data_IF_326212191771
#
_entry.id   IF_326212191771
#
_cell.length_a   1.000
_cell.length_b   1.000
_cell.length_c   1.000
_cell.angle_alpha   90.00
_cell.angle_beta   90.00
_cell.angle_gamma   90.00
#
_symmetry.space_group_name_H-M   'P 1'
#
loop_
_entity.id
_entity.type
_entity.pdbx_description
1 polymer ?
#
# COMPACT_ATOMS: atom_id res chain seq x y z
N UNK A 1 18.07 -7.46 26.91
CA UNK A 1 17.97 -8.08 25.82
C UNK A 1 17.91 -7.04 24.15
N UNK A 2 18.85 -7.73 23.32
CA UNK A 2 18.81 -7.14 21.65
C UNK A 2 18.14 -7.54 20.52
N UNK A 3 17.70 -6.93 19.76
CA UNK A 3 17.13 -7.13 18.64
C UNK A 3 18.13 -8.31 17.49
N UNK A 4 17.71 -9.32 17.42
CA UNK A 4 18.75 -9.98 16.45
C UNK A 4 18.75 -9.54 15.54
N UNK A 5 20.15 -9.94 14.64
CA UNK A 5 20.74 -9.46 13.60
C UNK A 5 19.89 -10.16 12.41
N UNK A 6 19.40 -10.78 12.48
CA UNK A 6 18.56 -11.71 12.07
C UNK A 6 17.00 -10.35 11.41
N UNK A 7 16.64 -9.87 12.50
CA UNK A 7 15.09 -9.20 12.51
C UNK A 7 15.64 -8.04 11.93
N UNK A 8 16.62 -7.03 12.55
CA UNK A 8 17.46 -5.78 11.58
C UNK A 8 17.85 -6.00 10.32
N UNK A 9 18.10 -7.22 10.16
CA UNK A 9 18.44 -7.59 8.50
C UNK A 9 17.32 -7.41 7.40
N UNK A 10 15.87 -8.13 8.29
CA UNK A 10 14.69 -7.80 7.29
C UNK A 10 13.91 -6.61 7.52
N UNK A 11 13.87 -6.19 8.66
CA UNK A 11 13.31 -5.07 8.91
C UNK A 11 14.00 -3.81 7.85
N UNK A 12 15.15 -3.39 7.66
CA UNK A 12 15.81 -2.78 6.88
C UNK A 12 15.57 -3.02 5.96
N UNK A 13 15.87 -4.47 5.18
CA UNK A 13 16.07 -4.82 4.11
C UNK A 13 14.16 -4.63 3.14
N UNK A 14 13.28 -4.91 3.94
CA UNK A 14 11.99 -4.97 3.25
C UNK A 14 11.29 -3.39 3.57
N UNK A 15 12.18 -2.38 4.67
CA UNK A 15 11.78 -1.11 4.38
C UNK A 15 12.81 -0.35 3.34
N UNK A 16 13.73 -1.22 2.50
CA UNK A 16 14.10 -0.71 1.73
C UNK A 16 15.40 0.87 1.93
N UNK A 17 15.72 1.16 3.73
CA UNK A 17 15.92 1.90 4.03
C UNK A 17 15.58 3.39 4.27
N UNK A 18 13.90 2.95 4.15
CA UNK A 18 13.28 4.55 3.98
C UNK A 18 12.38 4.27 5.02
N UNK A 19 11.76 5.90 5.86
CA UNK A 19 10.77 5.48 6.41
C UNK A 19 9.49 5.32 6.11
N UNK A 20 8.90 3.86 6.88
CA UNK A 20 7.53 3.71 6.59
C UNK A 20 6.32 4.42 5.98
N UNK A 21 6.43 5.83 6.95
CA UNK A 21 5.29 6.43 6.89
C UNK A 21 5.52 7.62 5.67
N UNK A 22 6.62 8.31 6.08
CA UNK A 22 7.23 9.30 4.75
C UNK A 22 7.92 9.09 3.65
N UNK A 23 7.87 7.76 3.74
CA UNK A 23 9.53 6.95 2.42
C UNK A 23 10.46 7.74 2.37
N UNK A 24 10.81 8.63 3.25
CA UNK A 24 11.74 9.52 3.30
C UNK A 24 13.78 8.62 3.76
N UNK A 25 14.61 9.19 2.84
CA UNK A 25 16.03 7.93 3.10
C UNK A 25 16.53 8.41 3.96
N UNK A 26 16.82 6.91 5.30
CA UNK A 26 17.15 7.22 6.24
C UNK A 26 18.80 6.44 5.92
N UNK A 27 19.38 6.30 5.43
CA UNK A 27 20.70 6.26 4.63
C UNK A 27 21.68 7.47 4.17
N UNK A 28 22.26 7.90 4.67
CA UNK A 28 23.65 8.87 4.03
C UNK A 28 24.35 8.52 4.31
N UNK A 29 25.37 8.61 2.97
CA UNK A 29 26.99 8.23 3.04
C UNK A 29 27.59 9.55 2.55
N UNK A 30 28.95 9.56 3.17
CA UNK A 30 29.34 10.59 2.97
C UNK A 30 30.89 9.30 2.63
N UNK A 31 31.99 10.84 2.48
CA UNK A 31 33.36 10.65 2.24
C UNK A 31 34.22 9.32 3.26
N UNK A 32 33.53 9.89 4.31
CA UNK A 32 34.26 9.46 5.76
C UNK A 32 33.44 7.74 6.12
N UNK A 33 32.15 7.90 5.45
CA UNK A 33 31.34 6.55 5.98
C UNK A 33 29.87 6.67 5.75
N UNK A 34 29.31 5.70 5.96
CA UNK A 34 28.20 5.43 6.07
C UNK A 34 26.99 5.77 7.26
N UNK A 35 26.10 6.74 7.33
CA UNK A 35 25.33 6.78 8.73
C UNK A 35 24.07 5.78 8.60
N UNK A 36 23.09 5.57 9.47
CA UNK A 36 21.79 5.41 9.58
C UNK A 36 20.96 6.81 10.45
N UNK A 37 20.10 6.78 9.73
CA UNK A 37 18.85 8.38 10.60
C UNK A 37 17.96 7.60 10.96
N UNK A 38 17.79 6.77 10.40
CA UNK A 38 16.15 5.66 10.94
C UNK A 38 16.65 5.07 12.14
N UNK A 39 15.25 4.71 12.81
CA UNK A 39 15.22 4.19 14.12
C UNK A 39 13.80 2.95 13.83
N UNK A 40 14.30 1.90 14.65
CA UNK A 40 13.83 0.45 14.75
C UNK A 40 12.36 0.99 15.78
N UNK A 41 11.47 1.25 15.74
CA UNK A 41 10.69 1.61 16.52
C UNK A 41 9.79 0.11 16.94
N UNK A 42 9.41 -0.04 18.52
CA UNK A 42 8.65 -1.36 18.95
C UNK A 42 6.58 -0.64 18.51
N UNK A 43 6.17 -1.42 17.57
CA UNK A 43 4.89 -1.16 17.85
C UNK A 43 3.72 -1.57 18.97
N UNK A 44 4.25 -2.52 19.57
CA UNK A 44 3.77 -2.74 21.19
C UNK A 44 4.88 -2.40 21.86
N UNK A 45 4.94 -1.34 22.70
CA UNK A 45 6.06 -1.47 23.58
C UNK A 45 6.79 -1.98 24.78
N UNK A 46 8.18 -2.45 24.99
CA UNK A 46 8.66 -3.41 25.75
C UNK A 46 8.13 -3.29 27.31
N UNK A 47 7.19 -2.39 27.82
CA UNK A 47 7.00 -2.54 29.37
C UNK A 47 5.56 -1.95 29.28
N UNK A 48 5.06 -2.74 29.86
CA UNK A 48 3.01 -2.22 29.98
C UNK A 48 2.64 -1.02 30.10
N UNK A 49 3.82 -0.18 31.14
CA UNK A 49 3.38 1.21 30.58
C UNK A 49 4.21 1.98 29.67
N UNK A 50 4.28 0.96 28.53
CA UNK A 50 5.50 1.87 27.49
C UNK A 50 3.83 2.20 26.53
N UNK A 51 4.68 3.04 25.40
CA UNK A 51 3.07 3.67 24.33
C UNK A 51 2.94 2.58 24.02
N UNK A 52 1.06 2.27 23.82
CA UNK A 52 0.41 0.93 23.39
C UNK A 52 0.72 -0.28 24.42
N UNK A 53 1.52 -0.70 25.47
CA UNK A 53 2.27 -1.56 26.41
C UNK A 53 0.60 -2.09 26.79
N UNK A 54 0.09 -1.51 27.02
CA UNK A 54 -1.60 -1.91 27.93
C UNK A 54 -2.37 -2.75 27.03
N UNK A 55 -2.40 -2.34 25.81
CA UNK A 55 -3.47 -2.64 24.62
C UNK A 55 -3.55 -4.54 24.76
N UNK A 56 -1.92 -4.55 24.59
CA UNK A 56 -1.67 -5.80 24.21
C UNK A 56 -0.24 -6.10 24.59
N UNK A 57 -0.20 -7.14 25.60
CA UNK A 57 1.41 -7.42 26.41
C UNK A 57 1.96 -9.01 25.50
N UNK A 58 3.05 -8.03 24.69
CA UNK A 58 3.36 -9.24 24.15
C UNK A 58 4.53 -10.03 25.25
N UNK A 59 4.58 -11.18 25.05
CA UNK A 59 5.77 -12.21 25.03
C UNK A 59 7.36 -11.45 25.61
N UNK A 60 7.92 -11.73 26.32
CA UNK A 60 9.28 -11.27 26.15
C UNK A 60 10.09 -11.68 24.57
N UNK A 61 10.36 -13.22 24.71
CA UNK A 61 10.73 -13.44 23.21
C UNK A 61 10.16 -12.80 21.79
N UNK A 62 9.08 -12.06 21.72
CA UNK A 62 8.89 -11.71 20.44
C UNK A 62 8.60 -10.29 20.47
N UNK A 63 9.03 -9.69 21.43
CA UNK A 63 8.88 -7.65 21.88
C UNK A 63 9.87 -7.27 20.79
N UNK A 64 11.17 -8.21 20.51
CA UNK A 64 12.32 -7.61 19.79
C UNK A 64 11.96 -8.31 18.70
N UNK A 65 11.37 -8.79 18.10
CA UNK A 65 10.98 -9.47 16.50
C UNK A 65 10.92 -8.52 15.32
N UNK A 66 10.64 -8.55 14.19
CA UNK A 66 11.10 -7.90 13.16
C UNK A 66 9.03 -7.69 12.73
N UNK A 67 8.20 -8.68 13.25
CA UNK A 67 6.86 -8.62 13.26
C UNK A 67 6.60 -7.32 14.41
N UNK A 68 6.98 -6.77 15.23
CA UNK A 68 6.65 -5.93 16.45
C UNK A 68 7.43 -4.81 16.10
N UNK A 69 8.30 -4.61 14.72
CA UNK A 69 9.04 -3.76 14.65
C UNK A 69 9.04 -2.81 13.23
N UNK A 70 8.80 -1.54 13.27
CA UNK A 70 8.76 -0.44 12.15
C UNK A 70 9.94 0.16 12.03
N UNK A 71 10.40 0.67 10.54
CA UNK A 71 11.35 1.40 10.39
C UNK A 71 11.19 3.39 10.28
N UNK A 72 11.01 4.10 11.31
CA UNK A 72 10.97 5.29 11.18
C UNK A 72 11.89 6.39 11.29
N UNK A 73 11.66 7.23 10.41
CA UNK A 73 12.48 8.56 10.55
C UNK A 73 12.31 9.15 12.10
N UNK A 74 13.48 9.69 12.73
CA UNK A 74 13.24 10.35 14.38
C UNK A 74 11.76 11.34 14.87
N UNK A 75 11.53 11.95 13.85
CA UNK A 75 9.96 12.76 13.70
C UNK A 75 8.62 11.61 13.78
N UNK A 76 8.94 10.72 12.96
CA UNK A 76 7.79 10.14 12.94
C UNK A 76 7.90 8.89 14.13
N UNK A 77 8.95 7.82 14.61
CA UNK A 77 9.32 7.61 15.56
C UNK A 77 8.77 8.27 17.10
N UNK A 78 8.75 9.45 17.03
CA UNK A 78 8.44 10.21 18.30
C UNK A 78 6.84 10.40 18.05
N UNK A 79 6.47 10.89 17.07
CA UNK A 79 5.08 11.25 16.66
C UNK A 79 4.47 10.18 17.17
N UNK A 80 4.58 9.04 17.15
CA UNK A 80 3.95 7.80 17.72
C UNK A 80 4.10 7.04 18.79
N UNK A 81 5.31 7.53 19.44
CA UNK A 81 5.69 7.43 21.00
C UNK A 81 5.06 8.22 21.82
N UNK A 82 4.87 9.94 21.59
CA UNK A 82 4.37 10.77 22.32
C UNK A 82 2.63 10.64 21.92
N UNK A 83 2.21 10.49 21.02
CA UNK A 83 0.69 10.54 20.64
C UNK A 83 -0.10 9.00 20.63
N UNK A 84 0.17 7.99 21.34
CA UNK A 84 -0.03 6.68 21.57
C UNK A 84 -1.68 6.29 21.74
N UNK A 85 -2.79 7.32 21.99
CA UNK A 85 -3.99 7.21 21.67
C UNK A 85 -4.48 7.82 20.25
N UNK A 86 -3.27 8.15 19.53
CA UNK A 86 -3.93 8.52 17.90
C UNK A 86 -3.06 7.96 17.33
N UNK A 87 -2.76 6.72 17.45
CA UNK A 87 -1.86 6.02 16.77
C UNK A 87 -2.02 4.49 17.42
N UNK A 88 -3.00 4.01 16.65
CA UNK A 88 -3.20 2.86 17.61
C UNK A 88 -2.28 1.30 16.78
N UNK A 89 -2.14 0.23 17.06
CA UNK A 89 -0.92 -0.71 16.80
C UNK A 89 -1.82 -1.39 15.68
N UNK A 90 -2.91 -1.27 15.09
CA UNK A 90 -3.28 -1.67 13.90
C UNK A 90 -3.10 -0.78 12.68
N UNK A 91 -2.59 0.82 13.25
CA UNK A 91 -2.57 1.71 12.19
C UNK A 91 -1.47 1.36 12.29
N UNK A 92 0.05 1.63 12.93
CA UNK A 92 1.19 1.66 12.45
C UNK A 92 1.56 -0.10 11.73
N UNK A 93 0.85 -1.31 12.18
CA UNK A 93 0.72 -2.21 11.64
C UNK A 93 0.48 -2.12 10.09
N UNK A 94 -0.79 -1.44 9.70
CA UNK A 94 -0.76 -0.85 8.19
C UNK A 94 0.12 0.17 7.42
N UNK A 95 0.80 0.64 8.47
CA UNK A 95 1.93 1.67 7.90
C UNK A 95 2.75 0.80 6.97
N UNK A 96 3.09 0.02 8.17
CA UNK A 96 4.21 -0.81 8.15
C UNK A 96 4.13 -1.58 6.74
N UNK A 97 2.88 -2.53 6.86
CA UNK A 97 3.08 -3.26 5.70
C UNK A 97 2.22 -2.68 4.23
N UNK A 98 2.09 -1.72 4.39
CA UNK A 98 1.78 -0.64 2.91
C UNK A 98 3.03 -0.52 2.57
N UNK A 99 3.99 0.30 3.37
CA UNK A 99 5.46 0.73 3.35
C UNK A 99 6.27 -0.38 2.26
N UNK A 100 5.78 -1.88 2.93
CA UNK A 100 7.17 -3.03 2.26
C UNK A 100 6.20 -3.60 1.15
N UNK A 101 4.74 -3.44 1.02
CA UNK A 101 4.16 -3.84 -0.19
C UNK A 101 4.84 -3.06 -1.34
N UNK A 102 4.68 -1.42 -1.13
CA UNK A 102 4.82 -0.67 -1.84
C UNK A 102 6.68 -0.78 -2.25
N UNK A 103 7.67 -0.76 -1.72
CA UNK A 103 8.95 -1.41 -1.41
C UNK A 103 9.07 -2.35 -3.12
N UNK A 104 8.36 -3.67 -2.36
CA UNK A 104 7.99 -4.67 -3.02
C UNK A 104 7.77 -4.53 -4.72
N UNK A 105 6.66 -3.83 -4.69
CA UNK A 105 5.66 -4.28 -5.84
C UNK A 105 7.35 -2.89 -6.54
N UNK A 106 7.79 -1.81 -6.07
CA UNK A 106 8.69 -1.31 -6.48
C UNK A 106 9.62 -1.79 -7.36
N UNK A 107 10.44 -2.94 -7.00
CA UNK A 107 11.21 -3.86 -7.12
C UNK A 107 10.81 -5.29 -7.74
N UNK A 108 9.75 -5.44 -7.93
CA UNK A 108 9.46 -5.96 -9.64
C UNK A 108 9.59 -5.46 -10.67
N UNK A 109 10.36 -5.91 -11.40
CA UNK A 109 11.19 -5.52 -12.59
C UNK A 109 10.09 -6.59 -13.67
N UNK A 110 9.03 -5.25 -14.01
CA UNK A 110 7.87 -5.83 -15.45
C UNK A 110 8.22 -3.92 -16.37
N UNK A 111 8.99 -4.98 -16.67
CA UNK A 111 9.48 -3.70 -17.91
C UNK A 111 9.10 -4.93 -18.69
N UNK A 112 8.09 -4.91 -20.45
CA UNK A 112 8.04 -5.00 -21.36
C UNK A 112 7.94 -4.10 -22.53
N UNK A 113 7.85 -4.90 -23.34
CA UNK A 113 8.58 -4.59 -24.95
C UNK A 113 7.63 -4.19 -25.91
N UNK A 114 6.29 -4.04 -25.71
CA UNK A 114 5.38 -3.44 -26.65
C UNK A 114 4.26 -3.20 -25.75
N UNK A 115 3.14 -2.13 -26.33
CA UNK A 115 1.97 -2.03 -26.00
C UNK A 115 0.90 -2.62 -25.26
N UNK A 116 0.97 -3.67 -26.07
CA UNK A 116 -0.08 -4.92 -26.07
C UNK A 116 0.42 -6.36 -25.36
N UNK A 117 1.77 -6.19 -24.59
CA UNK A 117 2.40 -6.76 -23.55
C UNK A 117 1.88 -6.23 -22.24
N UNK A 118 1.92 -4.96 -21.85
CA UNK A 118 1.42 -3.65 -21.26
C UNK A 118 -0.02 -4.51 -21.05
N UNK A 119 -1.00 -4.23 -22.23
CA UNK A 119 -1.92 -4.09 -21.83
C UNK A 119 -2.15 -5.49 -21.62
N UNK A 120 -2.20 -6.38 -21.89
CA UNK A 120 -2.33 -8.01 -21.40
C UNK A 120 -2.31 -7.93 -19.68
N UNK A 121 -0.71 -7.56 -18.94
CA UNK A 121 -0.63 -7.80 -17.47
C UNK A 121 -1.17 -7.08 -16.72
N UNK A 122 -1.59 -5.73 -17.53
CA UNK A 122 -3.07 -4.50 -17.11
C UNK A 122 -4.59 -5.61 -17.18
N UNK A 123 -4.83 -6.03 -18.23
CA UNK A 123 -5.90 -6.81 -18.15
C UNK A 123 -6.47 -7.67 -17.40
N UNK A 124 -5.18 -8.44 -17.10
CA UNK A 124 -5.62 -9.60 -15.79
C UNK A 124 -5.41 -9.03 -14.33
N UNK A 125 -5.10 -7.98 -14.11
CA UNK A 125 -5.03 -7.41 -13.02
C UNK A 125 -6.85 -6.87 -13.00
N UNK A 126 -6.99 -5.85 -13.98
CA UNK A 126 -8.67 -5.45 -14.26
C UNK A 126 -9.72 -6.33 -13.79
N UNK A 127 -9.18 -7.74 -14.74
CA UNK A 127 -10.38 -8.44 -14.65
C UNK A 127 -10.27 -9.51 -13.13
N UNK A 128 -9.14 -9.21 -12.12
CA UNK A 128 -9.47 -9.72 -10.82
C UNK A 128 -10.48 -8.42 -9.86
N UNK A 129 -9.97 -6.93 -10.46
CA UNK A 129 -10.62 -5.98 -9.95
C UNK A 129 -12.33 -6.13 -10.43
N UNK A 130 -12.39 -6.20 -11.17
CA UNK A 130 -13.77 -6.58 -11.67
C UNK A 130 -14.33 -7.83 -11.47
N UNK A 131 -13.91 -8.59 -11.05
CA UNK A 131 -14.66 -10.35 -10.54
C UNK A 131 -15.47 -9.90 -8.65
N UNK A 132 -14.46 -8.85 -8.10
CA UNK A 132 -14.78 -8.59 -6.99
C UNK A 132 -15.73 -7.64 -6.45
N UNK A 133 -15.28 -6.63 -7.93
CA UNK A 133 -16.70 -5.32 -7.76
C UNK A 133 -17.85 -6.35 -8.01
N UNK A 134 -18.29 -6.97 -9.28
CA UNK A 134 -19.37 -7.71 -9.31
C UNK A 134 -19.99 -8.43 -8.48
N UNK A 135 -18.86 -9.14 -7.38
CA UNK A 135 -19.40 -10.34 -7.00
C UNK A 135 -19.52 -9.08 -5.01
N UNK A 136 -18.76 -8.44 -5.03
CA UNK A 136 -19.16 -8.08 -3.35
C UNK A 136 -19.29 -6.51 -3.65
N UNK A 137 -18.98 -5.79 -4.51
CA UNK A 137 -19.18 -3.84 -4.87
C UNK A 137 -20.40 -3.74 -4.21
N UNK A 138 -20.92 -2.41 -4.19
CA UNK A 138 -22.13 -2.00 -3.95
C UNK A 138 -23.58 -2.11 -4.87
N UNK A 139 -22.79 -2.31 -5.83
CA UNK A 139 -23.71 -2.34 -6.74
C UNK A 139 -24.18 -3.92 -7.02
N UNK A 140 -23.65 -5.28 -6.18
CA UNK A 140 -23.92 -6.80 -6.62
C UNK A 140 -24.98 -7.10 -6.46
N UNK A 141 -25.32 -8.03 -6.73
CA UNK A 141 -26.80 -8.61 -6.19
C UNK A 141 -26.75 -9.35 -4.84
N UNK A 142 -25.50 -9.48 -4.24
CA UNK A 142 -26.16 -9.74 -3.34
C UNK A 142 -25.86 -8.31 -1.90
N UNK A 143 -25.05 -7.17 -1.97
CA UNK A 143 -25.71 -5.87 -1.40
C UNK A 143 -26.98 -5.10 -1.78
N UNK A 144 -27.58 -5.74 -3.05
CA UNK A 144 -29.19 -5.45 -3.21
C UNK A 144 -30.14 -6.44 -2.80
N UNK A 145 -29.73 -7.54 -2.50
CA UNK A 145 -30.81 -7.95 -1.96
C UNK A 145 -30.84 -8.81 -0.76
N UNK A 146 -29.61 -8.73 0.16
CA UNK A 146 -29.48 -8.56 1.29
C UNK A 146 -28.78 -7.63 1.94
N UNK A 147 -29.68 -6.69 2.55
CA UNK A 147 -28.55 -5.79 3.05
C UNK A 147 -28.39 -5.50 4.47
N UNK A 148 -28.44 -6.94 4.85
CA UNK A 148 -28.16 -7.39 6.31
C UNK A 148 -26.52 -8.47 6.27
N UNK A 149 -26.01 -8.61 4.80
CA UNK A 149 -25.39 -9.56 4.47
C UNK A 149 -23.92 -9.18 4.94
N UNK A 150 -23.01 -9.87 5.22
CA UNK A 150 -21.39 -9.57 5.09
C UNK A 150 -20.87 -9.13 4.67
N UNK A 151 -21.26 -8.65 3.67
CA UNK A 151 -20.91 -8.24 2.13
C UNK A 151 -20.31 -6.69 2.17
N UNK A 152 -20.32 -5.81 3.27
CA UNK A 152 -20.53 -4.70 3.37
C UNK A 152 -18.68 -4.76 3.92
N UNK A 153 -18.70 -5.40 4.42
CA UNK A 153 -17.66 -5.81 5.39
C UNK A 153 -16.90 -6.26 4.77
N UNK A 154 -16.99 -7.60 3.63
CA UNK A 154 -16.22 -8.46 2.74
C UNK A 154 -15.88 -7.46 2.15
N UNK A 155 -16.47 -6.65 1.14
CA UNK A 155 -16.25 -5.07 0.50
C UNK A 155 -14.92 -4.20 0.79
N UNK A 156 -14.88 -3.98 2.26
CA UNK A 156 -14.20 -3.30 2.81
C UNK A 156 -13.04 -3.87 2.88
N UNK A 157 -13.15 -5.07 3.48
CA UNK A 157 -11.61 -5.98 3.53
C UNK A 157 -11.16 -6.07 1.74
N UNK A 158 -11.93 -6.38 0.60
CA UNK A 158 -10.98 -6.80 -0.56
C UNK A 158 -10.97 -5.31 -0.80
N UNK A 159 -11.52 -4.13 -0.69
CA UNK A 159 -10.76 -2.75 -1.18
C UNK A 159 -9.21 -2.90 -0.52
N UNK A 160 -9.05 -2.86 0.74
CA UNK A 160 -7.65 -2.78 1.49
C UNK A 160 -6.66 -4.13 1.04
N UNK A 161 -7.20 -5.34 0.61
CA UNK A 161 -6.59 -6.23 0.07
C UNK A 161 -6.10 -6.50 -1.03
N UNK A 162 -7.10 -6.18 -1.86
CA UNK A 162 -7.26 -6.60 -3.25
C UNK A 162 -6.95 -5.23 -4.41
N UNK A 163 -8.20 -4.74 -4.19
CA UNK A 163 -8.43 -3.59 -4.89
C UNK A 163 -7.56 -2.38 -5.15
N UNK A 164 -6.98 -1.75 -3.92
CA UNK A 164 -6.23 -0.82 -3.66
C UNK A 164 -4.90 -1.39 -4.22
N UNK A 165 -4.39 -2.15 -3.61
CA UNK A 165 -2.72 -3.02 -4.12
C UNK A 165 -3.12 -3.24 -5.67
N UNK A 166 -4.14 -3.92 -6.23
CA UNK A 166 -4.25 -3.73 -7.34
C UNK A 166 -3.80 -2.73 -8.49
N UNK A 167 -4.84 -1.48 -7.79
CA UNK A 167 -4.73 -0.23 -8.74
C UNK A 167 -3.33 -0.06 -8.46
N UNK A 168 -2.38 -0.01 -7.69
CA UNK A 168 -1.00 0.79 -7.39
C UNK A 168 -0.16 -0.27 -8.33
N UNK A 169 -0.88 -1.37 -8.58
CA UNK A 169 0.34 -2.42 -9.29
C UNK A 169 0.10 -2.18 -11.28
N UNK A 170 -0.83 -1.32 -11.74
CA UNK A 170 -1.37 -0.91 -12.51
C UNK A 170 -0.68 0.41 -13.09
N UNK A 171 -0.52 1.31 -12.13
CA UNK A 171 0.42 2.45 -11.78
C UNK A 171 1.60 2.34 -11.90
N UNK A 172 2.36 1.31 -11.37
CA UNK A 172 3.82 1.46 -11.38
C UNK A 172 3.90 0.44 -12.74
N UNK A 173 3.13 -0.52 -13.13
CA UNK A 173 3.58 -1.10 -14.35
C UNK A 173 3.34 -0.26 -15.70
N UNK A 174 2.58 0.88 -15.71
CA UNK A 174 2.29 1.68 -16.78
C UNK A 174 3.79 2.67 -16.62
N UNK A 175 3.42 3.49 -15.56
CA UNK A 175 4.75 4.57 -15.51
C UNK A 175 5.97 3.78 -15.48
N UNK A 176 6.58 2.79 -15.69
CA UNK A 176 8.00 2.17 -15.75
C UNK A 176 7.41 1.82 -17.46
N UNK A 177 6.74 1.66 -17.67
CA UNK A 177 6.57 1.43 -19.41
C UNK A 177 6.12 2.77 -19.92
N UNK A 178 6.02 4.04 -19.15
CA UNK A 178 5.59 5.25 -20.06
C UNK A 178 5.68 5.37 -21.53
N UNK A 179 6.98 5.12 -21.96
CA UNK A 179 7.36 5.07 -22.88
C UNK A 179 6.37 4.29 -24.31
N UNK A 180 5.99 3.49 -23.79
CA UNK A 180 5.05 3.12 -25.02
C UNK A 180 3.91 3.35 -25.55
N UNK A 181 3.53 4.59 -24.45
CA UNK A 181 2.37 4.96 -24.57
C UNK A 181 2.10 6.20 -25.11
N UNK A 182 1.22 5.99 -26.47
CA UNK A 182 0.95 7.56 -26.97
C UNK A 182 -0.01 8.49 -26.54
N UNK A 183 0.71 9.76 -26.65
CA UNK A 183 0.17 10.95 -26.07
C UNK A 183 -1.57 10.51 -25.28
N UNK A 184 -2.45 10.10 -25.93
CA UNK A 184 -3.81 10.10 -25.52
C UNK A 184 -3.87 9.14 -24.93
N UNK A 185 -3.63 7.61 -24.84
CA UNK A 185 -2.94 6.83 -23.75
C UNK A 185 -2.47 7.24 -22.42
N UNK A 186 -1.61 8.30 -22.35
CA UNK A 186 -0.89 8.93 -21.62
C UNK A 186 -2.14 9.70 -20.81
N UNK A 187 -2.71 10.60 -21.68
CA UNK A 187 -3.86 11.01 -21.10
C UNK A 187 -4.68 10.12 -19.96
N UNK A 188 -5.57 9.04 -20.89
CA UNK A 188 -6.17 8.10 -20.34
C UNK A 188 -5.89 7.17 -18.83
N UNK A 189 -4.18 6.57 -19.44
CA UNK A 189 -3.48 6.22 -17.86
C UNK A 189 -3.77 7.26 -16.91
N UNK A 190 -3.49 8.86 -16.84
CA UNK A 190 -3.98 9.49 -15.75
C UNK A 190 -4.95 9.80 -15.07
N UNK A 191 -5.90 9.66 -16.08
CA UNK A 191 -7.40 9.79 -15.44
C UNK A 191 -8.01 8.66 -14.22
N UNK A 192 -7.52 7.32 -15.25
CA UNK A 192 -7.04 6.21 -14.45
C UNK A 192 -6.29 6.59 -12.97
N UNK A 193 -5.35 7.06 -12.80
CA UNK A 193 -4.25 7.29 -11.70
C UNK A 193 -5.03 7.57 -10.70
N UNK A 194 -5.58 9.44 -11.31
CA UNK A 194 -6.42 10.32 -10.31
C UNK A 194 -7.71 9.25 -9.58
N UNK A 195 -8.50 8.40 -10.34
CA UNK A 195 -9.13 7.57 -9.90
C UNK A 195 -9.02 6.48 -8.47
N UNK A 196 -7.74 6.32 -9.39
CA UNK A 196 -7.17 5.02 -7.69
C UNK A 196 -6.43 5.60 -7.05
N UNK A 197 -5.91 6.79 -7.05
CA UNK A 197 -5.52 7.71 -5.70
C UNK A 197 -6.77 8.37 -5.00
N UNK A 198 -7.64 8.77 -5.52
CA UNK A 198 -8.96 9.44 -5.02
C UNK A 198 -9.96 8.29 -4.61
N UNK A 199 -9.28 7.46 -4.75
CA UNK A 199 -10.30 5.81 -4.17
C UNK A 199 -9.95 5.20 -3.02
N UNK A 200 -8.62 5.47 -2.72
CA UNK A 200 -7.78 4.79 -1.97
C UNK A 200 -7.74 5.98 -0.57
N UNK A 201 -7.73 7.26 -0.79
CA UNK A 201 -7.60 8.64 -0.17
C UNK A 201 -9.47 8.11 0.47
N UNK A 202 -10.08 8.25 -0.40
CA UNK A 202 -11.72 8.00 0.40
C UNK A 202 -12.10 6.60 1.32
N UNK A 203 -11.34 5.28 0.68
CA UNK A 203 -11.29 4.15 1.36
C UNK A 203 -10.46 4.43 3.52
N UNK A 204 -9.92 5.51 3.12
CA UNK A 204 -9.16 6.12 4.62
C UNK A 204 -9.70 7.03 5.36
N UNK A 205 -10.04 7.79 4.53
CA UNK A 205 -11.12 9.23 4.76
C UNK A 205 -12.38 9.93 3.65
N UNK A 206 -13.09 9.59 4.82
CA UNK A 206 -14.45 9.94 4.24
C UNK A 206 -14.41 11.03 2.85
N UNK A 207 -14.44 11.09 1.72
CA UNK A 207 -14.08 12.65 1.30
C UNK A 207 -15.77 12.83 0.51
N UNK A 208 -15.74 14.05 0.05
CA UNK A 208 -16.98 14.50 -0.51
C UNK A 208 -16.90 13.77 -2.21
N UNK A 209 -18.68 13.55 -2.81
CA UNK A 209 -18.68 12.88 -3.66
C UNK A 209 -17.67 13.01 -4.96
N UNK A 210 -17.84 14.71 -4.82
CA UNK A 210 -16.91 15.39 -6.15
C UNK A 210 -16.03 15.27 -6.38
N UNK A 211 -14.93 14.62 -5.10
CA UNK A 211 -13.45 14.81 -4.78
C UNK A 211 -12.80 13.23 -5.22
N UNK A 212 -14.05 12.13 -5.56
CA UNK A 212 -13.67 10.86 -5.89
C UNK A 212 -13.99 10.99 -7.19
N UNK A 213 -13.41 10.89 -8.43
CA UNK A 213 -13.63 10.71 -9.88
C UNK A 213 -13.94 9.05 -9.59
N UNK A 214 -15.10 8.71 -10.45
CA UNK A 214 -15.07 6.83 -11.42
C UNK A 214 -13.75 6.30 -11.76
N UNK A 215 -14.69 5.15 -11.86
CA UNK A 215 -13.32 4.58 -12.87
C UNK A 215 -13.17 4.71 -14.07
N UNK A 216 -12.77 5.50 -15.39
CA UNK A 216 -12.88 6.12 -16.58
C UNK A 216 -13.17 5.14 -17.26
N UNK A 217 -13.94 4.72 -17.87
CA UNK A 217 -14.53 3.63 -19.47
C UNK A 217 -13.40 4.00 -20.04
N UNK A 218 -12.66 5.27 -20.79
CA UNK A 218 -12.03 5.09 -21.81
C UNK A 218 -10.59 4.51 -21.37
N UNK A 219 -10.02 4.32 -20.00
CA UNK A 219 -9.32 3.66 -19.83
C UNK A 219 -9.63 2.10 -20.12
N UNK A 220 -10.74 1.71 -19.70
CA UNK A 220 -10.69 0.35 -19.48
C UNK A 220 -11.16 0.13 -21.20
N UNK A 221 -11.95 0.72 -21.92
CA UNK A 221 -11.58 0.31 -23.52
C UNK A 221 -10.14 0.68 -24.36
N UNK A 222 -9.42 1.33 -23.76
CA UNK A 222 -8.11 1.70 -23.92
C UNK A 222 -7.07 0.13 -23.78
N UNK A 223 -7.51 -0.76 -22.52
CA UNK A 223 -6.82 -1.62 -22.67
C UNK A 223 -7.98 -3.00 -23.01
N UNK A 224 -9.02 -2.68 -23.06
CA UNK A 224 -9.72 -4.01 -24.34
C UNK A 224 -9.53 -3.76 -26.17
N UNK A 225 -9.25 -2.84 -26.27
CA UNK A 225 -9.37 -2.45 -27.54
C UNK A 225 -7.79 -2.77 -28.35
N UNK A 226 -6.86 -2.68 -27.72
CA UNK A 226 -4.98 -2.80 -27.32
C UNK A 226 -5.39 -4.41 -27.51
N UNK A 227 -6.09 -5.16 -26.54
CA UNK A 227 -5.92 -6.89 -26.94
C UNK A 227 -6.62 -7.47 -27.74
N UNK A 228 -7.32 -6.73 -28.91
CA UNK A 228 -8.09 -7.20 -29.76
C UNK A 228 -7.15 -6.63 -31.60
N UNK A 229 -6.24 -5.70 -31.30
CA UNK A 229 -5.56 -5.42 -32.56
C UNK A 229 -4.50 -6.49 -32.70
#
# INVERSE_FOLDING_TARGET
MTILEKDLKILWGRAAGRCSYCNEDLTRTFEQGSITLGEMAHVIARSQNGPRGSAEFLAENERDKYENLILLCPTHHRLIDKAPRNFAVEDILEWKRRHEEKVNFSLSNIEVQTFYELCERVAIILLENSQIHKQYGPESLVANSNPFSDVSDIWSLKKLTKIIPNNRKIINIIEKNIGLLKYTQKKTFYLFKEHAEAFELNTQSRLDREAVPRFPIEFKNMIEECMDE
#
